data_IF_780319244626
#
_entry.id   IF_780319244626
#
_cell.length_a   1.000
_cell.length_b   1.000
_cell.length_c   1.000
_cell.angle_alpha   90.00
_cell.angle_beta   90.00
_cell.angle_gamma   90.00
#
_symmetry.space_group_name_H-M   'P 1'
#
loop_
_entity.id
_entity.type
_entity.pdbx_description
1 polymer ?
#
# COMPACT_ATOMS: atom_id res chain seq x y z
N UNK A 1 17.10 -9.29 -39.97
CA UNK A 1 16.09 -8.92 -41.76
C UNK A 1 15.56 -10.74 -41.41
N UNK A 2 14.48 -11.12 -40.96
CA UNK A 2 13.67 -12.39 -41.16
C UNK A 2 12.76 -11.84 -42.60
N UNK A 3 12.88 -11.89 -43.79
CA UNK A 3 11.89 -12.38 -44.63
C UNK A 3 11.98 -13.67 -45.11
N UNK A 4 11.13 -14.68 -44.87
CA UNK A 4 10.32 -15.36 -45.04
C UNK A 4 9.46 -16.10 -44.61
N UNK A 5 8.58 -17.17 -43.86
CA UNK A 5 7.77 -17.76 -43.53
C UNK A 5 8.15 -18.90 -42.89
N UNK A 6 9.53 -19.00 -42.59
CA UNK A 6 10.20 -20.13 -41.90
C UNK A 6 9.70 -20.14 -40.46
N UNK A 7 8.91 -21.73 -39.98
CA UNK A 7 8.91 -21.61 -38.77
C UNK A 7 10.11 -21.85 -38.09
N UNK A 8 10.32 -20.62 -37.46
CA UNK A 8 11.38 -20.50 -36.41
C UNK A 8 11.48 -22.18 -35.11
N UNK A 9 11.93 -22.25 -35.22
CA UNK A 9 12.50 -23.96 -34.17
C UNK A 9 12.00 -23.07 -32.75
N UNK A 10 11.33 -23.53 -31.83
CA UNK A 10 10.85 -22.98 -30.32
C UNK A 10 12.08 -22.30 -29.72
N UNK A 11 13.43 -22.57 -29.95
CA UNK A 11 14.61 -22.40 -29.03
C UNK A 11 15.22 -21.01 -29.80
N UNK A 12 15.01 -20.93 -31.36
CA UNK A 12 15.45 -19.95 -32.06
C UNK A 12 14.29 -18.62 -31.89
N UNK A 13 12.58 -19.00 -31.63
CA UNK A 13 12.03 -17.87 -31.17
C UNK A 13 11.91 -17.71 -29.93
N UNK A 14 12.62 -17.98 -29.23
CA UNK A 14 12.88 -18.56 -27.82
C UNK A 14 14.14 -17.36 -27.28
N UNK A 15 15.36 -17.75 -28.19
CA UNK A 15 16.04 -16.73 -28.46
C UNK A 15 15.97 -15.33 -28.81
N UNK A 16 15.47 -15.23 -29.68
CA UNK A 16 14.94 -13.87 -30.63
C UNK A 16 13.77 -12.85 -29.69
N UNK A 17 13.24 -13.62 -28.99
CA UNK A 17 11.96 -13.02 -27.92
C UNK A 17 13.06 -12.63 -26.69
N UNK A 18 14.20 -13.40 -26.37
CA UNK A 18 14.25 -12.87 -25.15
C UNK A 18 15.92 -12.00 -25.68
N UNK A 19 16.47 -11.86 -26.53
CA UNK A 19 17.34 -10.93 -27.00
C UNK A 19 16.62 -9.70 -27.15
N UNK A 20 14.96 -9.35 -28.31
CA UNK A 20 14.47 -8.52 -28.33
C UNK A 20 14.05 -7.69 -26.66
N UNK A 21 14.06 -8.93 -25.54
CA UNK A 21 13.11 -7.96 -24.58
C UNK A 21 14.40 -7.26 -23.72
N UNK A 22 15.18 -8.24 -23.72
CA UNK A 22 16.28 -7.32 -22.99
C UNK A 22 17.74 -6.44 -23.72
N UNK A 23 17.96 -7.38 -24.09
CA UNK A 23 19.27 -6.53 -24.74
C UNK A 23 19.16 -5.56 -26.06
N UNK A 24 17.72 -5.80 -27.11
CA UNK A 24 17.64 -4.89 -28.05
C UNK A 24 17.08 -3.88 -27.29
N UNK A 25 17.67 -2.19 -27.86
CA UNK A 25 18.30 -0.97 -27.64
C UNK A 25 18.26 -0.86 -26.18
N UNK A 26 18.65 -1.08 -25.48
CA UNK A 26 19.39 -1.09 -23.88
C UNK A 26 18.08 -0.98 -22.99
N UNK A 27 17.58 -1.87 -23.26
CA UNK A 27 16.15 -2.55 -22.56
C UNK A 27 16.02 -2.51 -21.35
N UNK A 28 17.36 -3.17 -20.81
CA UNK A 28 17.71 -3.89 -19.74
C UNK A 28 17.95 -2.34 -18.84
N UNK A 29 17.66 -1.27 -19.29
CA UNK A 29 18.12 -0.26 -18.80
C UNK A 29 17.08 0.22 -18.05
N UNK A 30 16.05 0.48 -18.97
CA UNK A 30 14.08 -0.12 -18.20
C UNK A 30 13.71 -0.88 -16.92
N UNK A 31 14.70 -1.86 -17.07
CA UNK A 31 14.34 -2.84 -16.26
C UNK A 31 14.87 -2.26 -14.64
N UNK A 32 15.99 -1.72 -14.82
CA UNK A 32 16.62 -1.07 -13.63
C UNK A 32 15.71 0.00 -13.16
N UNK A 33 15.64 0.80 -13.95
CA UNK A 33 14.47 2.31 -13.84
C UNK A 33 12.80 1.77 -13.04
N UNK A 34 12.64 0.87 -13.88
CA UNK A 34 11.27 0.03 -13.22
C UNK A 34 11.67 -0.30 -11.86
N UNK A 35 12.43 -1.24 -11.21
CA UNK A 35 12.66 -1.44 -10.11
C UNK A 35 13.33 -0.59 -9.22
N UNK A 36 14.20 0.53 -9.54
CA UNK A 36 14.25 1.53 -8.44
C UNK A 36 12.87 2.67 -8.45
N UNK A 37 11.64 2.75 -9.07
CA UNK A 37 10.85 3.37 -9.23
C UNK A 37 10.23 2.56 -8.13
N UNK A 38 10.07 1.48 -8.48
CA UNK A 38 9.15 -0.03 -7.58
C UNK A 38 9.40 0.41 -5.87
N UNK A 39 10.88 0.20 -6.11
CA UNK A 39 11.77 0.47 -4.60
C UNK A 39 11.39 1.92 -4.17
N UNK A 40 11.22 2.41 -4.76
CA UNK A 40 10.90 4.15 -4.19
C UNK A 40 9.37 4.17 -3.71
N UNK A 41 8.60 4.18 -4.43
CA UNK A 41 6.82 3.64 -3.86
C UNK A 41 6.92 3.32 -2.78
N UNK A 42 7.51 1.98 -2.93
CA UNK A 42 7.39 0.62 -1.60
C UNK A 42 7.77 1.47 -0.64
N UNK A 43 8.82 2.12 -0.57
CA UNK A 43 9.07 2.95 0.39
C UNK A 43 8.43 3.67 1.08
N UNK A 44 8.23 4.78 0.16
CA UNK A 44 7.31 6.27 0.30
C UNK A 44 6.30 5.60 1.19
N UNK A 45 5.76 4.33 0.37
CA UNK A 45 3.88 3.56 0.82
C UNK A 45 4.20 2.96 2.28
N UNK A 46 5.25 2.41 2.66
CA UNK A 46 6.07 1.44 3.62
C UNK A 46 5.26 2.79 4.58
N UNK A 47 6.45 3.91 5.09
CA UNK A 47 6.54 5.41 6.15
C UNK A 47 5.51 5.87 6.22
N UNK A 48 4.75 5.71 5.00
CA UNK A 48 3.38 6.52 5.17
C UNK A 48 2.36 5.54 5.84
N UNK A 49 2.35 4.14 5.35
CA UNK A 49 1.23 3.21 6.13
C UNK A 49 1.78 3.08 7.25
N UNK A 50 2.87 2.74 7.73
CA UNK A 50 3.32 2.70 9.42
C UNK A 50 2.97 3.87 10.67
N UNK A 51 3.17 5.03 9.79
CA UNK A 51 2.78 6.22 10.48
C UNK A 51 1.64 6.36 10.58
N UNK A 52 0.65 6.36 9.53
CA UNK A 52 -0.98 6.58 9.65
C UNK A 52 -1.42 5.56 10.00
N UNK A 53 -1.26 4.09 10.61
CA UNK A 53 -1.44 2.74 10.79
C UNK A 53 -1.52 3.10 12.56
N UNK A 54 -0.08 3.43 12.81
CA UNK A 54 0.08 3.95 13.73
C UNK A 54 -0.88 4.97 14.53
N UNK A 55 -0.64 5.78 14.34
CA UNK A 55 -2.41 6.86 14.07
C UNK A 55 -3.34 6.58 15.14
N UNK A 56 -3.45 5.72 13.62
CA UNK A 56 -5.02 5.32 13.85
C UNK A 56 -5.59 4.56 14.92
N UNK A 57 -4.38 3.60 15.03
CA UNK A 57 -4.51 2.06 16.06
C UNK A 57 -4.11 2.69 17.71
N UNK A 58 -3.35 4.25 17.75
CA UNK A 58 -3.49 4.72 19.22
C UNK A 58 -4.70 5.45 19.15
N UNK A 59 -5.73 6.02 18.70
CA UNK A 59 -6.93 6.70 18.39
C UNK A 59 -7.51 5.73 19.15
N UNK A 60 -7.78 4.44 18.24
CA UNK A 60 -8.90 3.12 18.45
C UNK A 60 -8.60 2.42 20.11
N UNK A 61 -7.44 2.23 19.96
CA UNK A 61 -6.73 1.86 21.05
C UNK A 61 -7.41 2.93 22.40
N UNK A 62 -6.61 3.69 22.54
CA UNK A 62 -7.37 5.05 23.56
C UNK A 62 -8.47 5.11 24.13
N UNK A 63 -9.46 4.85 22.52
CA UNK A 63 -10.87 4.90 22.97
C UNK A 63 -11.39 3.42 23.87
N UNK A 64 -10.60 2.32 23.10
CA UNK A 64 -11.88 1.41 23.59
C UNK A 64 -11.05 1.25 25.15
N UNK A 65 -9.55 1.66 25.43
CA UNK A 65 -9.58 1.84 26.66
C UNK A 65 -10.28 2.55 28.31
N UNK A 66 -10.44 3.44 27.39
CA UNK A 66 -11.55 4.32 28.16
C UNK A 66 -12.79 3.86 28.88
N UNK A 67 -12.70 4.09 30.28
CA UNK A 67 -13.83 3.74 31.62
C UNK A 67 -15.28 4.39 30.72
N UNK A 68 -16.37 3.39 31.02
CA UNK A 68 -17.52 3.81 30.36
C UNK A 68 -18.27 5.27 31.01
N UNK A 69 -17.59 5.77 31.88
CA UNK A 69 -18.23 6.34 32.72
C UNK A 69 -17.69 7.82 32.48
N UNK A 70 -16.47 8.02 31.98
CA UNK A 70 -15.26 8.83 31.76
C UNK A 70 -15.08 9.09 29.86
N UNK A 71 -15.75 8.53 29.18
CA UNK A 71 -15.58 8.74 27.57
C UNK A 71 -15.40 9.93 27.09
N UNK A 72 -14.60 10.28 26.46
CA UNK A 72 -14.29 11.57 25.90
C UNK A 72 -15.11 11.76 24.17
N UNK A 73 -15.81 12.82 24.25
CA UNK A 73 -16.38 12.55 23.49
C UNK A 73 -15.60 12.98 22.08
N UNK A 74 -14.57 13.43 21.90
CA UNK A 74 -13.77 14.18 20.99
C UNK A 74 -13.09 12.89 20.67
N UNK A 75 -12.72 11.97 21.58
CA UNK A 75 -11.79 11.28 21.10
C UNK A 75 -13.29 10.00 20.51
N UNK A 76 -14.52 10.20 20.70
CA UNK A 76 -15.61 8.77 20.58
C UNK A 76 -15.87 9.26 18.80
N UNK A 77 -15.82 10.64 18.66
CA UNK A 77 -15.88 11.08 17.37
C UNK A 77 -14.43 10.46 16.49
N UNK A 78 -13.46 11.01 16.46
CA UNK A 78 -12.33 10.48 16.11
C UNK A 78 -12.13 8.80 15.74
N UNK A 79 -12.62 8.10 17.14
CA UNK A 79 -12.61 7.06 16.70
C UNK A 79 -13.38 6.13 15.93
N UNK A 80 -14.72 6.75 15.91
CA UNK A 80 -15.43 6.94 14.53
C UNK A 80 -15.13 7.05 13.19
N UNK A 81 -14.55 8.16 12.91
CA UNK A 81 -14.08 8.67 11.52
C UNK A 81 -12.43 7.31 11.22
N UNK A 82 -11.97 7.00 12.00
CA UNK A 82 -10.50 5.86 12.13
C UNK A 82 -11.49 4.42 11.71
N UNK A 83 -12.44 4.34 12.47
CA UNK A 83 -13.28 3.21 11.83
C UNK A 83 -13.91 2.62 10.27
N UNK A 84 -14.55 3.93 9.98
CA UNK A 84 -15.13 4.23 8.98
C UNK A 84 -13.96 4.07 7.87
N UNK A 85 -12.84 5.32 8.23
CA UNK A 85 -11.74 5.02 7.33
C UNK A 85 -10.90 3.24 7.20
N UNK A 86 -11.13 2.67 8.24
CA UNK A 86 -10.39 1.43 7.97
C UNK A 86 -11.44 0.57 7.59
N UNK A 87 -12.42 0.65 7.93
CA UNK A 87 -13.84 -0.28 7.25
C UNK A 87 -14.10 -0.03 5.47
N UNK A 88 -14.23 1.07 4.99
CA UNK A 88 -13.88 1.53 4.01
C UNK A 88 -12.61 0.82 2.68
N UNK A 89 -11.39 1.33 3.17
CA UNK A 89 -10.65 0.75 3.18
C UNK A 89 -9.88 -0.47 2.41
N UNK A 90 -10.34 -1.15 3.79
CA UNK A 90 -10.13 -2.43 3.34
C UNK A 90 -11.28 -3.51 3.22
N UNK A 91 -12.37 -2.73 2.91
CA UNK A 91 -13.75 -3.23 2.58
C UNK A 91 -13.97 -3.38 0.31
N UNK A 92 -12.90 -1.95 0.22
CA UNK A 92 -12.84 -2.07 -1.08
C UNK A 92 -11.83 -2.85 -1.79
N UNK A 93 -11.87 -3.03 -3.31
CA UNK A 93 -10.68 -3.24 -3.87
C UNK A 93 -9.24 -2.42 -4.52
N UNK A 94 -8.47 -3.03 -3.87
CA UNK A 94 -7.23 -1.89 -3.74
C UNK A 94 -7.01 -0.98 -5.33
N UNK A 95 -7.52 -1.75 -6.25
CA UNK A 95 -7.26 -1.56 -7.79
C UNK A 95 -8.23 -0.13 -8.13
N UNK A 96 -9.86 -0.47 -7.36
CA UNK A 96 -10.94 0.69 -7.51
C UNK A 96 -9.92 1.74 -6.50
N UNK A 97 -9.23 1.88 -5.33
CA UNK A 97 -8.55 3.08 -4.98
C UNK A 97 -7.64 3.36 -5.74
N UNK A 98 -6.77 2.81 -6.27
CA UNK A 98 -5.84 3.22 -7.72
C UNK A 98 -6.23 4.02 -8.31
N UNK A 99 -7.91 3.55 -8.69
CA UNK A 99 -8.21 4.43 -10.33
C UNK A 99 -8.88 5.36 -9.76
N UNK A 100 -9.47 5.79 -8.40
CA UNK A 100 -10.36 6.85 -7.81
C UNK A 100 -9.54 7.82 -7.78
N UNK A 101 -8.34 6.81 -7.10
CA UNK A 101 -7.32 8.20 -6.53
C UNK A 101 -6.67 8.89 -8.11
N UNK A 102 -6.01 8.15 -8.84
CA UNK A 102 -5.70 8.65 -9.62
C UNK A 102 -6.18 9.12 -11.07
N UNK A 103 -7.67 8.95 -11.34
CA UNK A 103 -8.37 9.19 -12.29
C UNK A 103 -9.46 10.25 -11.56
N UNK A 104 -9.92 10.21 -10.40
CA UNK A 104 -10.55 11.28 -9.97
C UNK A 104 -10.37 12.22 -8.81
N UNK A 105 -9.49 12.04 -8.10
CA UNK A 105 -9.05 12.82 -7.09
C UNK A 105 -7.58 13.40 -8.01
N UNK A 106 -6.58 13.22 -8.37
CA UNK A 106 -5.61 13.44 -8.77
C UNK A 106 -5.77 13.15 -10.04
N UNK A 107 -6.49 13.71 -11.21
CA UNK A 107 -6.98 13.42 -12.43
C UNK A 107 -5.73 14.72 -13.17
N UNK A 108 -5.33 16.02 -12.33
CA UNK A 108 -4.73 16.66 -12.79
C UNK A 108 -3.58 16.55 -12.66
N UNK A 109 -3.27 15.16 -11.70
CA UNK A 109 -1.47 14.84 -11.36
C UNK A 109 -0.87 14.65 -12.97
N UNK A 110 0.28 14.64 -12.80
CA UNK A 110 1.11 14.28 -13.73
C UNK A 110 2.07 13.21 -13.40
N UNK A 111 2.30 13.22 -12.05
CA UNK A 111 3.40 12.55 -10.96
C UNK A 111 2.53 11.29 -10.61
N UNK A 112 2.22 10.37 -11.34
CA UNK A 112 1.07 8.94 -11.14
C UNK A 112 2.42 8.32 -10.39
N UNK A 113 3.47 8.39 -10.40
CA UNK A 113 4.43 7.24 -9.46
C UNK A 113 3.66 8.11 -8.02
N UNK A 114 3.86 9.11 -7.52
CA UNK A 114 3.48 9.76 -6.18
C UNK A 114 1.81 9.61 -5.77
N UNK A 115 1.12 9.52 -6.94
CA UNK A 115 -0.51 8.85 -6.43
C UNK A 115 -0.41 7.66 -6.30
N UNK A 116 0.51 6.85 -6.64
CA UNK A 116 0.02 5.70 -6.70
C UNK A 116 0.85 5.25 -5.26
N UNK A 117 2.05 5.76 -4.64
CA UNK A 117 2.88 5.81 -3.85
C UNK A 117 1.92 6.12 -2.45
N UNK A 118 0.88 7.44 -2.65
CA UNK A 118 -0.09 8.14 -1.89
C UNK A 118 -1.15 6.81 -1.54
N UNK A 119 -1.49 6.31 -2.70
CA UNK A 119 -2.73 5.46 -2.58
C UNK A 119 -2.44 3.89 -1.60
N UNK A 120 -1.55 3.48 -2.39
CA UNK A 120 -1.07 2.14 -1.53
C UNK A 120 -0.13 2.41 -0.11
N UNK A 121 -0.01 3.92 0.61
CA UNK A 121 0.27 3.92 1.84
C UNK A 121 -0.76 4.41 2.73
N UNK A 122 -2.24 4.76 1.69
CA UNK A 122 -3.17 5.06 2.56
C UNK A 122 -4.04 3.44 2.77
N UNK A 123 -3.66 2.75 2.32
CA UNK A 123 -4.15 1.67 1.99
C UNK A 123 -3.77 0.51 3.13
N UNK A 124 -2.10 0.60 2.96
CA UNK A 124 -1.24 0.08 3.95
C UNK A 124 -1.45 0.51 5.58
N UNK A 125 -1.74 1.78 5.92
CA UNK A 125 -2.39 2.20 6.64
C UNK A 125 -3.06 1.99 7.79
N UNK A 126 -4.22 1.72 6.66
CA UNK A 126 -5.63 0.63 7.11
C UNK A 126 -5.20 -0.40 7.93
N UNK A 127 -4.56 -1.36 7.50
CA UNK A 127 -4.28 -2.59 7.61
C UNK A 127 -3.70 -2.98 9.23
N UNK A 128 -1.98 -2.16 8.64
CA UNK A 128 -0.96 -1.51 9.90
C UNK A 128 -1.79 -1.33 11.20
N UNK A 129 -2.94 -0.69 10.79
CA UNK A 129 -3.73 -0.08 12.38
C UNK A 129 -4.60 -0.80 13.00
N UNK A 130 -4.79 -2.35 12.14
CA UNK A 130 -5.63 -3.27 12.51
C UNK A 130 -4.17 -4.83 13.46
N UNK A 131 -3.41 -4.18 12.98
CA UNK A 131 -2.24 -5.16 13.19
C UNK A 131 -1.81 -4.43 14.40
N UNK A 132 -1.70 -3.50 14.65
CA UNK A 132 -0.88 -3.13 15.68
C UNK A 132 -2.11 -3.06 17.06
N UNK A 133 -2.92 -2.64 16.21
CA UNK A 133 -4.28 -2.92 17.44
C UNK A 133 -4.78 -4.21 17.95
N UNK A 134 -4.85 -5.36 17.18
CA UNK A 134 -4.65 -6.89 17.30
C UNK A 134 -3.06 -7.25 18.52
N UNK A 135 -2.46 -6.24 17.97
CA UNK A 135 -1.23 -6.67 18.90
C UNK A 135 -1.23 -6.30 20.29
N UNK A 136 -1.84 -4.63 20.36
CA UNK A 136 -1.88 -4.31 21.77
C UNK A 136 -2.99 -5.07 22.59
N UNK A 137 -4.39 -5.39 21.76
CA UNK A 137 -5.26 -5.94 22.41
C UNK A 137 -4.95 -7.14 22.81
N UNK A 138 -4.06 -8.11 22.54
CA UNK A 138 -3.90 -9.17 22.85
C UNK A 138 -3.00 -9.32 24.12
N UNK A 139 -2.28 -8.22 24.75
CA UNK A 139 -1.16 -8.16 25.56
C UNK A 139 -2.33 -8.83 27.16
N UNK A 140 -1.57 -9.49 27.62
CA UNK A 140 -2.46 -9.85 29.21
C UNK A 140 -2.03 -9.07 30.05
N UNK A 141 -3.56 -8.23 30.54
CA UNK A 141 -2.99 -6.99 31.29
C UNK A 141 -2.11 -7.56 32.79
N UNK A 142 -1.95 -8.71 33.11
CA UNK A 142 -1.14 -9.47 34.52
C UNK A 142 0.21 -8.75 34.05
N UNK A 143 0.55 -9.04 32.63
CA UNK A 143 1.80 -8.07 32.08
C UNK A 143 2.16 -6.65 32.17
N UNK A 144 1.00 -6.10 32.40
CA UNK A 144 1.46 -4.41 33.11
C UNK A 144 1.12 -3.83 34.62
N UNK A 145 0.73 -5.12 35.28
CA UNK A 145 1.21 -5.26 36.61
C UNK A 145 2.93 -5.64 36.81
N UNK A 146 3.09 -6.41 35.87
CA UNK A 146 4.60 -7.05 36.77
C UNK A 146 5.94 -6.21 36.16
N UNK A 147 5.63 -5.53 35.45
CA UNK A 147 6.63 -4.11 35.04
C UNK A 147 6.68 -2.42 35.34
#
# INVERSE_FOLDING_TARGET
>A
MAKNGDKLNFGQDFFVKFYQAFLYSDRWQQYFKGVGTTLLVTAIALVLGVVLGAIVAMVRVGYAQQKPHHRNPILGVLNAVCQVYVTVIRGTPMMVQLLIMSMVIFASSRNFTMVGALALGINSGAYVSEIIRGGLMAVDPGQMEAG
#
